data_IF_752376626378
#
_entry.id   IF_752376626378
#
_cell.length_a   1.000
_cell.length_b   1.000
_cell.length_c   1.000
_cell.angle_alpha   90.00
_cell.angle_beta   90.00
_cell.angle_gamma   90.00
#
_symmetry.space_group_name_H-M   'P 1'
#
loop_
_entity.id
_entity.type
_entity.pdbx_description
1 polymer ?
#
# COMPACT_ATOMS: atom_id res chain seq x y z
N UNK A 1 -28.63 -16.72 36.46
CA UNK A 1 -27.43 -16.44 37.55
C UNK A 1 -26.25 -16.10 36.35
N UNK A 2 -26.24 -15.96 35.03
CA UNK A 2 -26.84 -14.75 34.34
C UNK A 2 -25.14 -13.80 34.94
N UNK A 3 -24.48 -13.09 33.84
CA UNK A 3 -23.51 -12.10 34.17
C UNK A 3 -22.24 -11.86 34.89
N UNK A 4 -21.16 -12.69 34.50
CA UNK A 4 -19.69 -12.35 34.38
C UNK A 4 -18.78 -12.51 33.89
N UNK A 5 -18.69 -11.83 32.43
CA UNK A 5 -17.68 -11.29 32.34
C UNK A 5 -17.76 -10.45 31.93
N UNK A 6 -17.11 -9.08 32.84
CA UNK A 6 -17.14 -7.82 32.87
C UNK A 6 -15.63 -7.89 32.43
N UNK A 7 -15.26 -7.52 30.97
CA UNK A 7 -14.75 -6.08 30.15
C UNK A 7 -12.98 -6.42 31.08
N UNK A 8 -11.96 -6.00 30.39
CA UNK A 8 -10.58 -5.10 30.14
C UNK A 8 -9.86 -7.00 31.15
N UNK A 9 -8.98 -7.35 30.02
CA UNK A 9 -7.56 -6.72 29.27
C UNK A 9 -7.34 -7.40 27.92
N UNK A 10 -7.57 -6.80 26.92
CA UNK A 10 -6.52 -6.59 25.92
C UNK A 10 -7.24 -6.03 24.72
N UNK A 11 -6.87 -4.91 24.53
CA UNK A 11 -7.38 -4.12 23.37
C UNK A 11 -6.45 -5.05 22.13
N UNK A 12 -6.28 -5.83 21.28
CA UNK A 12 -5.59 -5.66 20.74
C UNK A 12 -5.70 -5.12 19.34
N UNK A 13 -5.00 -3.75 19.50
CA UNK A 13 -4.91 -2.95 18.47
C UNK A 13 -3.61 -3.34 17.76
N UNK A 14 -4.18 -4.04 16.82
CA UNK A 14 -3.30 -4.15 15.58
C UNK A 14 -4.76 -4.57 14.30
N UNK A 15 -5.59 -3.99 14.24
CA UNK A 15 -6.36 -4.53 12.92
C UNK A 15 -5.74 -3.40 12.09
N UNK A 16 -4.50 -3.67 11.31
CA UNK A 16 -3.98 -2.94 9.96
C UNK A 16 -5.08 -2.95 8.46
N UNK A 17 -6.05 -2.29 9.15
CA UNK A 17 -7.31 -2.21 7.93
C UNK A 17 -8.31 -1.64 8.37
N UNK A 18 -9.00 -0.80 7.37
CA UNK A 18 -10.33 -0.06 7.85
C UNK A 18 -11.43 -1.33 7.35
N UNK A 19 -12.45 -1.40 8.02
CA UNK A 19 -13.98 -1.73 7.59
C UNK A 19 -13.92 -1.69 6.27
N UNK A 20 -14.04 -3.15 5.71
CA UNK A 20 -14.34 -3.64 4.14
C UNK A 20 -15.72 -3.38 4.01
N UNK A 21 -16.36 -2.50 3.44
CA UNK A 21 -17.65 -2.15 2.82
C UNK A 21 -17.96 -0.87 3.38
N UNK A 22 -17.22 0.18 4.39
CA UNK A 22 -17.52 1.48 4.11
C UNK A 22 -17.06 2.28 3.25
N UNK A 23 -17.96 3.09 2.81
CA UNK A 23 -17.46 4.41 1.59
C UNK A 23 -16.05 5.13 2.45
N UNK A 24 -16.18 5.48 3.65
CA UNK A 24 -15.19 5.97 4.32
C UNK A 24 -13.99 4.97 4.16
N UNK A 25 -14.04 4.25 4.18
CA UNK A 25 -12.80 3.01 4.06
C UNK A 25 -11.85 3.48 2.81
N UNK A 26 -13.03 3.35 1.89
CA UNK A 26 -12.84 3.12 0.54
C UNK A 26 -12.11 4.45 0.11
N UNK A 27 -12.76 5.95 0.56
CA UNK A 27 -11.81 6.89 0.36
C UNK A 27 -10.19 7.37 0.81
N UNK A 28 -10.47 6.77 1.83
CA UNK A 28 -9.40 6.83 3.08
C UNK A 28 -8.04 5.94 2.30
N UNK A 29 -8.25 4.74 1.95
CA UNK A 29 -7.18 3.76 1.15
C UNK A 29 -7.04 3.96 -0.03
N UNK A 30 -7.89 4.51 -0.93
CA UNK A 30 -7.27 5.17 -2.04
C UNK A 30 -6.77 6.66 -1.88
N UNK A 31 -6.40 7.54 -0.65
CA UNK A 31 -5.80 8.68 -0.77
C UNK A 31 -4.41 8.51 0.03
N UNK A 32 -4.36 6.88 0.68
CA UNK A 32 -2.91 6.23 1.15
C UNK A 32 -2.64 6.17 0.04
N UNK A 33 -2.94 5.10 -0.50
CA UNK A 33 -2.31 4.40 -1.67
C UNK A 33 -1.79 5.94 -3.07
N UNK A 34 -2.62 6.82 -2.83
CA UNK A 34 -2.20 7.84 -3.45
C UNK A 34 -0.85 8.81 -3.03
N UNK A 35 -1.00 8.62 -1.71
CA UNK A 35 0.14 9.06 -1.29
C UNK A 35 1.73 8.29 -1.35
N UNK A 36 1.51 7.26 -1.34
CA UNK A 36 2.28 6.38 -1.17
C UNK A 36 3.23 6.37 -3.21
N UNK A 37 1.98 6.09 -3.84
CA UNK A 37 2.12 5.69 -5.56
C UNK A 37 2.66 7.11 -6.21
N UNK A 38 2.70 8.49 -5.66
CA UNK A 38 3.55 9.42 -6.13
C UNK A 38 4.81 9.97 -6.49
N UNK A 39 5.21 8.89 -5.78
CA UNK A 39 6.67 9.21 -5.75
C UNK A 39 7.73 8.35 -6.47
N UNK A 40 6.43 6.84 -6.90
CA UNK A 40 6.75 5.68 -7.68
C UNK A 40 6.22 6.06 -9.24
N UNK A 41 5.45 6.90 -9.62
CA UNK A 41 5.03 7.64 -10.60
C UNK A 41 6.05 8.57 -11.25
N UNK A 42 6.29 9.62 -10.48
CA UNK A 42 7.36 10.60 -10.68
C UNK A 42 8.63 9.72 -11.23
N UNK A 43 9.37 8.95 -10.92
CA UNK A 43 10.23 7.96 -11.39
C UNK A 43 10.25 7.26 -12.71
N UNK A 44 8.66 6.93 -12.57
CA UNK A 44 8.42 6.11 -13.74
C UNK A 44 8.48 6.94 -14.95
N UNK A 45 7.49 8.14 -14.61
CA UNK A 45 7.06 9.25 -15.59
C UNK A 45 8.36 9.48 -16.32
N UNK A 46 9.35 9.82 -15.40
CA UNK A 46 11.00 10.05 -15.86
C UNK A 46 11.75 9.36 -16.38
N UNK A 47 11.13 8.36 -16.56
CA UNK A 47 12.29 6.80 -17.38
C UNK A 47 10.97 7.30 -18.42
N UNK A 48 10.33 7.49 -18.96
CA UNK A 48 9.29 7.19 -19.93
C UNK A 48 8.27 5.82 -19.51
N UNK A 49 8.14 5.54 -18.58
CA UNK A 49 7.46 4.24 -18.45
C UNK A 49 5.87 4.38 -18.18
N UNK A 50 5.05 3.62 -18.81
CA UNK A 50 3.67 3.30 -18.21
C UNK A 50 3.67 3.06 -17.24
N UNK A 51 2.46 3.69 -16.08
CA UNK A 51 2.05 3.71 -14.66
C UNK A 51 0.18 3.53 -14.80
N UNK A 52 0.02 2.24 -14.82
CA UNK A 52 -1.64 2.27 -14.40
C UNK A 52 -1.83 1.64 -13.31
N UNK A 53 -2.74 2.61 -12.67
CA UNK A 53 -3.74 2.20 -11.30
C UNK A 53 -4.86 1.66 -11.18
N UNK A 54 -4.67 0.32 -10.43
CA UNK A 54 -6.75 -0.17 -10.38
C UNK A 54 -6.85 -0.27 -8.79
N UNK A 55 -7.50 0.94 -8.53
CA UNK A 55 -7.93 0.63 -6.97
C UNK A 55 -6.85 0.11 -6.03
N UNK A 56 -6.64 -1.03 -5.93
CA UNK A 56 -5.30 -1.52 -4.95
C UNK A 56 -4.03 -2.05 -5.99
N UNK A 57 -4.53 -2.22 -7.39
CA UNK A 57 -3.43 -2.76 -7.92
C UNK A 57 -3.05 -1.87 -8.80
N UNK A 58 -1.45 -1.42 -8.21
CA UNK A 58 -0.47 -1.00 -9.20
C UNK A 58 0.29 -1.74 -10.47
N UNK A 59 -0.08 -1.31 -11.93
CA UNK A 59 1.00 -1.62 -12.87
C UNK A 59 1.81 -0.77 -13.58
N UNK A 60 3.19 -1.07 -13.49
CA UNK A 60 4.52 -0.27 -14.01
C UNK A 60 4.95 -1.47 -15.08
N UNK A 61 5.06 -0.24 -16.50
CA UNK A 61 6.09 -1.42 -17.25
C UNK A 61 6.66 0.06 -17.62
N UNK A 62 8.33 -0.71 -17.46
CA UNK A 62 9.30 0.64 -17.38
C UNK A 62 10.29 -0.52 -18.64
N UNK A 63 10.78 -0.17 -19.35
CA UNK A 63 12.25 -0.43 -20.14
C UNK A 63 13.68 -0.48 -19.44
N UNK A 64 13.78 -1.05 -18.27
CA UNK A 64 14.91 -0.63 -17.24
C UNK A 64 15.83 -2.11 -17.56
N UNK A 65 17.16 -2.11 -17.16
CA UNK A 65 18.09 -3.05 -17.22
C UNK A 65 17.36 -3.95 -15.90
N UNK A 66 17.17 -5.38 -15.64
CA UNK A 66 16.78 -6.29 -14.98
C UNK A 66 17.71 -5.55 -13.85
N UNK A 67 18.98 -5.53 -13.03
CA UNK A 67 19.48 -4.92 -12.07
C UNK A 67 19.50 -3.45 -11.50
N UNK A 68 18.70 -3.09 -12.82
CA UNK A 68 18.08 -1.09 -12.04
C UNK A 68 16.59 -1.52 -11.11
N UNK A 69 15.89 -2.47 -11.83
CA UNK A 69 14.55 -2.98 -11.49
C UNK A 69 14.60 -2.98 -10.15
N UNK A 70 15.62 -4.34 -9.61
CA UNK A 70 15.80 -5.04 -8.45
C UNK A 70 16.11 -4.21 -7.80
N UNK A 71 16.89 -2.96 -8.02
CA UNK A 71 17.41 -1.97 -6.96
C UNK A 71 16.06 -1.15 -6.51
N UNK A 72 15.46 -0.71 -7.61
CA UNK A 72 14.44 0.22 -7.68
C UNK A 72 13.14 -0.07 -6.52
N UNK A 73 13.16 -1.91 -7.06
CA UNK A 73 11.97 -2.21 -5.86
C UNK A 73 12.58 -2.35 -4.66
N UNK A 74 13.69 -2.49 -4.70
CA UNK A 74 14.03 -2.63 -2.78
C UNK A 74 14.44 -1.23 -2.48
N UNK A 75 14.47 -0.31 -2.92
CA UNK A 75 14.29 1.15 -2.25
C UNK A 75 12.71 1.41 -2.31
N UNK A 76 11.71 1.06 -3.11
CA UNK A 76 10.30 1.07 -3.09
C UNK A 76 9.66 0.35 -1.85
N UNK A 77 10.27 -0.79 -1.64
CA UNK A 77 10.38 -1.52 -0.51
C UNK A 77 10.53 -0.65 0.92
N UNK A 78 11.37 0.30 0.72
CA UNK A 78 11.99 0.93 2.12
C UNK A 78 11.75 2.27 1.81
N UNK A 79 10.05 2.62 1.12
CA UNK A 79 9.47 3.66 1.24
C UNK A 79 8.26 3.37 2.48
N UNK A 80 7.72 2.28 2.68
CA UNK A 80 6.81 1.82 3.29
C UNK A 80 6.60 0.23 4.11
N UNK A 81 6.85 0.24 5.69
CA UNK A 81 6.88 -0.98 5.98
C UNK A 81 5.72 -2.00 5.53
N UNK A 82 4.86 -1.46 5.40
CA UNK A 82 3.68 -2.03 4.84
C UNK A 82 3.26 -2.47 3.24
N UNK A 83 4.01 -2.10 2.63
CA UNK A 83 4.14 -2.23 1.00
C UNK A 83 4.90 -2.97 1.04
N UNK A 84 5.18 -4.42 0.40
CA UNK A 84 5.87 -5.37 -0.14
C UNK A 84 5.49 -5.08 -1.98
N UNK A 85 6.55 -5.04 -2.81
CA UNK A 85 6.71 -4.58 -3.84
C UNK A 85 7.49 -5.78 -4.37
N UNK A 86 6.92 -7.17 -5.05
CA UNK A 86 7.63 -8.01 -5.62
C UNK A 86 7.65 -7.85 -7.19
N UNK A 87 8.71 -8.31 -8.04
CA UNK A 87 9.11 -8.39 -9.58
C UNK A 87 9.11 -9.83 -9.60
#
# INVERSE_FOLDING_TARGET
MDVMDLYTIIPQTEIRGGAMGSLLTLTIANCYMYFYERDIVKQVNNSNGFYLRYIDDIFIIINWPIPHLSKQINRWNELDLNIKLKA
#
